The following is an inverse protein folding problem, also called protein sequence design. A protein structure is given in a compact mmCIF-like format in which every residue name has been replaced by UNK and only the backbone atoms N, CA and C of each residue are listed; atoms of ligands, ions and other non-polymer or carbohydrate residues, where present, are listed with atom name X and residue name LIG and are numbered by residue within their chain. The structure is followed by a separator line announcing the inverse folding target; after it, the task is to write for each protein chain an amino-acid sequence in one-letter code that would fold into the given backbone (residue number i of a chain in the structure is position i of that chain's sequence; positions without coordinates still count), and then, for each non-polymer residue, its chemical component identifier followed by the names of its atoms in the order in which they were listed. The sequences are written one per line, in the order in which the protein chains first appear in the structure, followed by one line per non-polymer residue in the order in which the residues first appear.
data_IF_603032265889
#
_entry.id   IF_603032265889
#
_cell.length_a   1.000
_cell.length_b   1.000
_cell.length_c   1.000
_cell.angle_alpha   90.00
_cell.angle_beta   90.00
_cell.angle_gamma   90.00
#
_symmetry.space_group_name_H-M   'P 1'
#
loop_
_entity.id
_entity.type
_entity.pdbx_description
1 polymer ?
#
# COMPACT_ATOMS: atom_id res chain seq x y z
N UNK A 1 -20.41 10.72 36.43
CA UNK A 1 -20.84 11.84 35.72
C UNK A 1 -20.08 12.46 34.55
N UNK A 2 -20.18 12.40 33.26
CA UNK A 2 -19.93 12.52 32.04
C UNK A 2 -20.02 13.78 31.75
N UNK A 3 -18.06 14.01 31.29
CA UNK A 3 -17.68 15.53 31.42
C UNK A 3 -17.04 15.14 29.73
N UNK A 4 -18.11 15.85 28.33
CA UNK A 4 -17.08 16.32 27.18
C UNK A 4 -15.84 16.45 26.47
N UNK A 5 -15.28 15.52 25.76
CA UNK A 5 -14.25 15.69 24.61
C UNK A 5 -14.85 16.47 23.63
N UNK A 6 -15.35 16.72 23.46
CA UNK A 6 -15.95 17.36 21.94
C UNK A 6 -15.74 18.91 21.06
N UNK A 7 -14.53 19.41 21.92
CA UNK A 7 -14.34 20.42 21.26
C UNK A 7 -12.86 20.66 20.99
N UNK A 8 -11.82 19.69 20.49
CA UNK A 8 -10.77 19.98 19.98
C UNK A 8 -10.18 19.61 18.42
N UNK A 9 -11.76 18.90 17.84
CA UNK A 9 -11.34 18.49 16.08
C UNK A 9 -12.13 19.98 16.11
N UNK A 10 -12.42 20.94 15.82
CA UNK A 10 -13.02 22.21 15.56
C UNK A 10 -11.99 23.31 14.85
N UNK A 11 -11.01 23.23 15.59
CA UNK A 11 -9.65 24.62 15.68
C UNK A 11 -8.35 23.88 14.97
N UNK A 12 -8.61 22.61 14.24
CA UNK A 12 -7.46 23.16 12.68
C UNK A 12 -7.72 23.04 11.70
N UNK A 13 -8.92 23.00 11.29
CA UNK A 13 -9.64 23.25 9.88
C UNK A 13 -9.73 24.83 9.59
N UNK A 14 -8.81 26.15 10.25
CA UNK A 14 -8.47 27.20 9.91
C UNK A 14 -7.16 27.98 9.82
N UNK A 15 -6.12 27.03 9.96
CA UNK A 15 -4.84 27.47 10.10
C UNK A 15 -4.12 26.66 8.23
N UNK A 16 -4.55 26.30 7.57
CA UNK A 16 -4.18 25.77 6.28
C UNK A 16 -4.48 26.68 4.78
N UNK A 17 -4.79 27.55 5.24
CA UNK A 17 -5.50 28.12 3.79
C UNK A 17 -4.29 29.74 3.36
N UNK A 18 -3.46 30.02 4.58
CA UNK A 18 -2.59 31.05 4.66
C UNK A 18 -1.03 30.53 4.68
N UNK A 19 -0.45 29.79 3.99
CA UNK A 19 0.73 29.27 3.54
C UNK A 19 0.85 28.60 2.83
N UNK A 20 1.00 29.24 1.62
CA UNK A 20 2.27 28.75 0.35
C UNK A 20 1.88 29.33 -1.14
N UNK A 21 1.83 30.66 -0.69
CA UNK A 21 2.41 31.53 -2.09
C UNK A 21 3.46 32.23 -1.38
N UNK A 22 4.82 31.47 -2.31
CA UNK A 22 6.03 32.13 -2.47
C UNK A 22 6.92 31.29 -3.17
N UNK A 23 6.69 31.38 -4.60
CA UNK A 23 8.02 30.66 -5.75
C UNK A 23 8.86 29.71 -5.54
N UNK A 24 9.69 29.55 -6.77
CA UNK A 24 9.89 29.94 -8.27
C UNK A 24 8.82 29.08 -8.93
N UNK A 25 8.88 29.74 -10.31
CA UNK A 25 8.82 29.30 -11.36
C UNK A 25 10.34 28.00 -11.98
N UNK A 26 9.50 27.13 -12.80
CA UNK A 26 10.89 26.49 -13.49
C UNK A 26 10.23 25.69 -14.81
N UNK A 27 11.36 25.39 -15.56
CA UNK A 27 10.51 26.20 -17.52
C UNK A 27 10.03 24.76 -17.91
N UNK A 28 9.14 25.01 -18.84
CA UNK A 28 8.32 24.32 -19.39
C UNK A 28 9.60 23.25 -20.70
N UNK A 29 9.33 22.44 -20.48
CA UNK A 29 10.23 22.05 -21.73
C UNK A 29 8.96 21.17 -22.86
N UNK A 30 8.74 21.61 -24.19
CA UNK A 30 8.09 21.04 -25.07
C UNK A 30 8.12 19.76 -25.19
N UNK A 31 7.01 18.94 -25.35
CA UNK A 31 6.67 17.75 -25.66
C UNK A 31 6.15 17.73 -26.89
N UNK A 32 6.41 18.08 -28.14
CA UNK A 32 6.25 18.02 -29.77
C UNK A 32 4.75 17.02 -29.88
N UNK A 33 3.91 17.86 -30.32
CA UNK A 33 2.30 17.87 -30.38
C UNK A 33 2.34 16.45 -32.11
N UNK A 34 1.34 15.62 -31.30
CA UNK A 34 1.00 14.49 -32.19
C UNK A 34 -0.55 14.96 -33.21
N UNK A 35 -0.71 14.92 -34.02
CA UNK A 35 -1.77 15.47 -34.88
C UNK A 35 -3.00 14.91 -34.35
N UNK A 36 -3.83 16.02 -34.04
CA UNK A 36 -5.23 15.80 -33.82
C UNK A 36 -6.11 15.02 -35.15
N UNK A 37 -6.22 13.89 -35.42
CA UNK A 37 -7.11 13.28 -36.50
C UNK A 37 -8.52 13.82 -35.47
N UNK A 38 -9.26 15.13 -36.92
CA UNK A 38 -10.64 15.08 -36.75
C UNK A 38 -11.72 14.11 -37.32
N UNK A 39 -12.27 13.40 -36.38
CA UNK A 39 -12.76 12.33 -36.52
C UNK A 39 -14.98 12.71 -35.82
N UNK A 40 -15.75 12.49 -36.76
CA UNK A 40 -17.15 13.27 -36.51
C UNK A 40 -17.83 12.76 -35.26
N UNK A 41 -18.65 13.50 -35.15
CA UNK A 41 -19.76 13.12 -33.70
C UNK A 41 -20.44 12.03 -33.76
N UNK A 42 -19.86 11.13 -33.30
CA UNK A 42 -20.78 9.60 -33.12
C UNK A 42 -21.66 9.51 -31.49
N UNK A 43 -23.32 9.26 -31.72
CA UNK A 43 -23.95 9.17 -30.86
C UNK A 43 -23.27 7.68 -30.56
N UNK A 44 -22.20 7.36 -29.85
CA UNK A 44 -21.86 5.96 -29.38
C UNK A 44 -22.65 5.76 -27.85
N UNK A 45 -23.41 5.11 -27.68
CA UNK A 45 -23.88 4.52 -26.33
C UNK A 45 -22.76 3.87 -26.10
N UNK A 46 -22.68 3.25 -24.60
CA UNK A 46 -21.69 2.41 -24.48
C UNK A 46 -22.16 0.64 -24.57
N UNK A 47 -21.78 0.36 -26.04
CA UNK A 47 -21.53 -1.07 -26.57
C UNK A 47 -20.40 -1.66 -27.16
N UNK A 48 -19.58 -1.57 -25.51
CA UNK A 48 -18.45 -2.52 -25.75
C UNK A 48 -18.87 -3.78 -25.09
N UNK A 49 -19.64 -4.75 -25.63
CA UNK A 49 -19.28 -6.41 -24.73
C UNK A 49 -17.61 -6.93 -24.65
N UNK A 50 -18.32 -7.01 -23.25
CA UNK A 50 -17.82 -8.55 -22.94
C UNK A 50 -18.35 -9.41 -22.73
N UNK A 51 -18.26 -10.19 -23.53
CA UNK A 51 -19.05 -11.70 -23.09
C UNK A 51 -18.10 -12.36 -22.67
N UNK A 52 -17.98 -13.29 -21.43
CA UNK A 52 -17.71 -14.19 -20.68
C UNK A 52 -18.76 -15.42 -21.08
N UNK A 53 -17.91 -16.59 -22.22
CA UNK A 53 -18.80 -17.81 -22.45
C UNK A 53 -18.93 -18.88 -21.32
N UNK A 54 -20.22 -19.05 -21.71
CA UNK A 54 -21.04 -20.40 -20.00
C UNK A 54 -21.04 -21.54 -21.42
N UNK A 55 -21.42 -22.70 -20.76
CA UNK A 55 -21.17 -24.00 -21.40
C UNK A 55 -22.66 -24.21 -22.57
N UNK A 56 -22.20 -24.73 -23.51
CA UNK A 56 -23.52 -25.14 -24.37
C UNK A 56 -24.14 -26.34 -23.99
N UNK A 57 -25.57 -26.15 -24.21
CA UNK A 57 -26.02 -28.04 -23.65
C UNK A 57 -26.87 -27.70 -24.99
N UNK A 58 -26.87 -28.42 -25.32
CA UNK A 58 -28.06 -29.05 -27.03
C UNK A 58 -29.43 -28.95 -26.22
N UNK A 59 -30.32 -29.03 -26.61
CA UNK A 59 -31.58 -29.48 -26.91
C UNK A 59 -33.04 -28.52 -26.84
N UNK A 60 -34.01 -28.12 -28.10
CA UNK A 60 -35.11 -27.85 -27.95
C UNK A 60 -36.24 -28.02 -27.57
N UNK A 61 -37.11 -27.72 -26.91
CA UNK A 61 -38.09 -26.74 -28.10
C UNK A 61 -39.36 -25.40 -27.11
N UNK A 62 -39.10 -24.04 -27.10
CA UNK A 62 -40.53 -23.46 -27.39
C UNK A 62 -41.38 -23.64 -25.43
N UNK A 63 -41.17 -22.67 -25.01
CA UNK A 63 -41.79 -22.22 -23.76
C UNK A 63 -41.71 -21.32 -23.80
N UNK A 64 -42.82 -19.52 -24.12
CA UNK A 64 -42.84 -18.54 -24.02
C UNK A 64 -42.54 -18.38 -22.43
N UNK A 65 -41.15 -18.07 -21.75
CA UNK A 65 -41.27 -18.08 -20.79
C UNK A 65 -41.69 -15.82 -20.33
N UNK A 66 -41.91 -15.47 -19.32
CA UNK A 66 -42.35 -14.00 -19.53
C UNK A 66 -40.88 -13.40 -19.47
N UNK A 67 -40.31 -12.26 -20.19
CA UNK A 67 -39.60 -11.51 -20.49
C UNK A 67 -39.06 -11.07 -18.94
N UNK A 68 -38.27 -11.88 -18.44
CA UNK A 68 -37.78 -10.97 -17.26
C UNK A 68 -36.77 -10.06 -17.55
N UNK A 69 -37.47 -9.01 -17.99
CA UNK A 69 -36.77 -7.52 -18.05
C UNK A 69 -36.04 -6.93 -16.98
N UNK A 70 -34.87 -8.17 -16.30
CA UNK A 70 -34.41 -7.24 -15.20
C UNK A 70 -33.27 -6.80 -15.92
N UNK A 71 -33.61 -5.03 -16.09
CA UNK A 71 -32.51 -4.26 -16.61
C UNK A 71 -31.43 -4.16 -15.99
N UNK A 72 -30.48 -4.82 -16.10
CA UNK A 72 -29.39 -4.68 -15.40
C UNK A 72 -28.64 -3.70 -15.62
N UNK A 73 -28.45 -2.75 -15.24
CA UNK A 73 -28.15 -1.38 -15.56
C UNK A 73 -26.74 -1.57 -16.13
N UNK A 74 -25.80 -1.42 -16.91
CA UNK A 74 -24.35 -1.98 -17.23
C UNK A 74 -23.41 -0.67 -16.54
N UNK A 75 -22.93 -1.58 -15.88
CA UNK A 75 -22.10 -0.78 -15.06
C UNK A 75 -20.53 -1.01 -15.12
N UNK A 76 -19.78 0.22 -15.72
CA UNK A 76 -18.51 0.48 -15.94
C UNK A 76 -17.76 0.10 -15.26
N UNK A 77 -16.57 -0.72 -16.21
CA UNK A 77 -15.47 -1.10 -15.07
C UNK A 77 -14.85 -0.32 -14.21
N UNK A 78 -14.82 -0.61 -12.95
CA UNK A 78 -14.21 0.18 -11.62
C UNK A 78 -12.67 0.59 -12.12
N UNK A 79 -12.57 1.74 -11.31
CA UNK A 79 -11.27 2.60 -11.30
C UNK A 79 -10.23 1.98 -10.45
N UNK A 80 -9.53 1.50 -10.60
CA UNK A 80 -8.38 0.79 -9.87
C UNK A 80 -7.16 1.96 -9.68
N UNK A 81 -6.93 2.29 -8.48
CA UNK A 81 -5.94 3.40 -8.07
C UNK A 81 -5.03 2.54 -6.49
N UNK A 82 -3.96 2.86 -7.13
CA UNK A 82 -2.50 1.92 -5.87
C UNK A 82 -2.44 3.18 -5.34
N UNK A 83 -3.06 2.52 -4.11
CA UNK A 83 -2.52 3.70 -2.58
C UNK A 83 -1.45 3.30 -1.59
N UNK A 84 0.13 3.58 -2.43
CA UNK A 84 1.07 3.52 -1.27
C UNK A 84 1.53 3.92 -0.10
N UNK A 85 1.72 2.65 0.59
CA UNK A 85 1.70 3.20 2.43
C UNK A 85 2.86 2.93 2.89
N UNK A 86 3.89 3.41 3.80
CA UNK A 86 5.17 2.57 5.00
C UNK A 86 4.41 1.69 5.50
N UNK A 87 5.61 1.30 6.23
CA UNK A 87 4.84 0.05 6.88
C UNK A 87 4.87 1.06 8.39
N UNK A 88 5.21 2.28 8.74
CA UNK A 88 5.22 2.95 9.87
C UNK A 88 3.68 3.56 9.84
N UNK A 89 2.84 3.44 8.71
CA UNK A 89 1.50 4.09 8.13
C UNK A 89 0.57 3.01 8.45
N UNK A 90 1.30 1.71 7.83
CA UNK A 90 0.43 0.36 8.61
C UNK A 90 0.43 -0.32 10.00
N UNK A 91 1.33 0.31 10.61
CA UNK A 91 1.62 -0.08 12.05
C UNK A 91 0.55 0.52 12.65
N UNK A 92 0.67 2.01 12.67
CA UNK A 92 -0.46 2.66 13.47
C UNK A 92 -1.75 3.29 12.90
N UNK A 93 -1.87 2.76 11.41
CA UNK A 93 -3.05 3.37 10.66
C UNK A 93 -2.50 4.56 10.45
N UNK A 94 -3.63 5.34 9.23
CA UNK A 94 -3.42 6.42 8.99
C UNK A 94 -4.86 6.72 8.17
N UNK A 95 -5.04 8.40 7.73
CA UNK A 95 -5.72 8.80 6.88
C UNK A 95 -4.93 8.97 5.21
N UNK A 96 -5.13 8.61 3.82
CA UNK A 96 -4.62 8.91 3.04
C UNK A 96 -6.13 9.94 2.39
N UNK A 97 -5.05 11.07 1.82
CA UNK A 97 -6.09 12.41 0.75
C UNK A 97 -5.61 11.74 -0.78
N UNK A 98 -6.08 10.52 -1.27
CA UNK A 98 -5.91 10.62 -3.02
C UNK A 98 -6.44 11.13 -3.74
N UNK A 99 -5.72 11.85 -4.62
CA UNK A 99 -6.49 12.40 -5.84
C UNK A 99 -6.73 11.75 -7.14
N UNK A 100 -7.80 11.47 -7.97
CA UNK A 100 -7.91 10.90 -8.79
C UNK A 100 -8.95 11.27 -10.33
N UNK A 101 -8.49 10.95 -11.14
CA UNK A 101 -9.44 11.63 -12.75
C UNK A 101 -10.74 10.46 -12.44
N UNK A 102 -11.42 11.14 -12.94
CA UNK A 102 -13.16 10.37 -13.42
C UNK A 102 -13.71 11.51 -14.85
N UNK A 103 -14.79 10.34 -15.34
CA UNK A 103 -15.55 10.68 -16.48
C UNK A 103 -16.63 11.27 -15.62
N UNK A 104 -17.12 13.02 -16.17
CA UNK A 104 -18.19 13.04 -15.36
C UNK A 104 -19.28 13.63 -16.31
N UNK A 105 -20.54 13.17 -16.35
CA UNK A 105 -21.37 14.11 -17.55
C UNK A 105 -22.07 15.57 -17.19
N UNK A 106 -21.82 16.74 -17.83
CA UNK A 106 -22.26 17.48 -17.94
C UNK A 106 -23.68 17.31 -17.76
N UNK A 107 -24.32 17.62 -16.91
CA UNK A 107 -26.35 17.91 -16.95
C UNK A 107 -26.51 18.40 -18.32
N UNK A 108 -26.05 20.03 -18.52
CA UNK A 108 -26.73 20.64 -19.00
C UNK A 108 -25.96 20.70 -20.64
N UNK A 109 -24.69 20.48 -20.85
CA UNK A 109 -24.43 19.77 -22.60
C UNK A 109 -24.33 18.13 -22.86
N UNK A 110 -24.76 17.53 -21.80
CA UNK A 110 -24.71 16.02 -22.34
C UNK A 110 -23.38 15.39 -22.73
N UNK A 111 -22.16 16.03 -22.83
CA UNK A 111 -20.36 15.56 -22.95
C UNK A 111 -20.22 15.32 -21.40
N UNK A 112 -19.16 14.54 -21.78
CA UNK A 112 -18.31 14.07 -20.60
C UNK A 112 -17.06 15.06 -20.33
N UNK A 113 -16.70 14.98 -19.19
CA UNK A 113 -15.75 16.39 -18.85
C UNK A 113 -14.52 15.39 -17.93
N UNK A 114 -13.74 15.36 -17.96
CA UNK A 114 -12.67 14.93 -16.77
C UNK A 114 -12.20 15.54 -16.42
N UNK A 115 -13.04 15.09 -15.07
CA UNK A 115 -12.70 15.53 -13.41
C UNK A 115 -11.71 15.29 -12.22
N UNK A 116 -10.98 15.79 -11.97
CA UNK A 116 -10.06 15.35 -10.65
C UNK A 116 -11.21 15.91 -8.97
N UNK A 117 -10.96 14.65 -8.70
CA UNK A 117 -11.91 14.43 -7.16
C UNK A 117 -10.65 13.77 -6.07
N UNK A 118 -11.07 14.23 -4.63
CA UNK A 118 -10.19 13.55 -4.05
C UNK A 118 -10.79 13.15 -2.86
N UNK A 119 -10.20 11.68 -2.33
CA UNK A 119 -11.14 10.77 -2.06
C UNK A 119 -9.89 10.57 -0.61
N UNK A 120 -10.51 10.74 0.87
CA UNK A 120 -10.35 10.12 2.07
C UNK A 120 -10.17 8.81 2.12
N UNK A 121 -9.21 7.92 2.06
CA UNK A 121 -9.27 6.74 2.48
C UNK A 121 -8.44 6.66 3.83
N UNK A 122 -9.63 5.97 4.89
CA UNK A 122 -8.92 5.23 6.14
C UNK A 122 -8.35 4.16 6.18
N UNK A 123 -6.59 4.55 6.35
CA UNK A 123 -5.67 2.79 6.10
C UNK A 123 -6.12 2.47 7.58
N UNK A 124 -6.27 1.10 8.00
CA UNK A 124 -6.34 0.33 9.18
C UNK A 124 -4.79 -0.24 9.40
N UNK A 125 -4.88 -0.31 10.94
CA UNK A 125 -3.88 -1.05 11.10
C UNK A 125 -4.11 -2.31 10.65
N UNK A 126 -2.33 -3.00 10.47
CA UNK A 126 -2.15 -4.42 10.24
C UNK A 126 -2.40 -4.70 8.46
N UNK A 127 -3.45 -3.47 8.10
CA UNK A 127 -3.55 -4.04 6.48
C UNK A 127 -2.32 -4.56 6.14
N UNK A 128 -2.46 -5.53 4.80
CA UNK A 128 -1.70 -6.21 3.98
C UNK A 128 -1.75 -5.71 2.78
N UNK A 129 -0.68 -5.90 2.05
CA UNK A 129 -0.52 -5.83 0.41
C UNK A 129 -1.48 -6.23 -0.46
N UNK A 130 -2.22 -5.59 -1.08
CA UNK A 130 -3.40 -5.95 -2.03
C UNK A 130 -4.98 -5.83 -1.02
N UNK A 131 -4.96 -5.23 0.19
CA UNK A 131 -6.38 -4.82 0.60
C UNK A 131 -7.07 -3.82 -0.25
N UNK A 132 -8.22 -4.04 -0.48
CA UNK A 132 -9.18 -3.04 -1.63
C UNK A 132 -10.53 -2.56 -0.66
N UNK A 133 -9.97 -1.14 -0.84
CA UNK A 133 -11.13 -0.28 -0.16
C UNK A 133 -11.98 0.88 -1.47
N UNK A 134 -13.27 0.06 -1.70
CA UNK A 134 -14.11 0.10 -2.74
C UNK A 134 -14.98 1.09 -2.39
N UNK A 135 -15.22 2.26 -3.46
CA UNK A 135 -16.06 3.43 -2.95
C UNK A 135 -16.78 3.19 -4.53
N UNK A 136 -18.48 2.79 -3.91
CA UNK A 136 -19.33 3.05 -4.84
C UNK A 136 -20.31 3.93 -5.29
N UNK A 137 -19.98 3.56 -7.01
CA UNK A 137 -20.66 5.03 -7.53
C UNK A 137 -19.56 5.98 -8.00
N UNK A 138 -18.90 5.94 -7.30
CA UNK A 138 -17.47 7.42 -7.26
C UNK A 138 -16.59 7.19 -8.61
N UNK A 139 -16.69 6.89 -9.42
CA UNK A 139 -15.76 5.76 -10.82
C UNK A 139 -16.44 6.56 -11.68
N UNK A 140 -16.39 6.31 -13.20
CA UNK A 140 -16.16 6.95 -14.41
C UNK A 140 -18.31 6.70 -14.59
N UNK A 141 -18.95 8.11 -14.64
CA UNK A 141 -20.18 8.23 -15.31
C UNK A 141 -20.17 7.54 -17.14
N UNK A 142 -21.19 6.89 -17.21
CA UNK A 142 -21.68 6.68 -18.60
C UNK A 142 -23.34 7.07 -19.16
N UNK A 143 -23.34 7.51 -20.57
CA UNK A 143 -25.06 8.24 -19.96
C UNK A 143 -25.88 6.61 -19.97
N UNK A 144 -27.22 6.72 -19.82
CA UNK A 144 -27.58 5.98 -18.94
C UNK A 144 -27.97 4.72 -18.28
N UNK A 145 -26.75 4.58 -17.66
CA UNK A 145 -25.59 3.89 -16.42
C UNK A 145 -25.61 4.19 -15.31
N UNK A 146 -25.22 3.36 -14.37
CA UNK A 146 -24.79 3.82 -13.15
C UNK A 146 -23.64 4.13 -12.92
N UNK A 147 -22.78 5.42 -12.13
CA UNK A 147 -21.38 5.32 -12.03
C UNK A 147 -20.58 4.17 -11.88
N UNK A 148 -19.33 3.90 -12.58
CA UNK A 148 -18.77 2.74 -12.12
C UNK A 148 -17.53 2.89 -10.41
N UNK A 149 -17.43 2.41 -9.86
CA UNK A 149 -16.91 2.15 -8.53
C UNK A 149 -15.25 2.52 -8.77
N UNK A 150 -14.24 3.09 -7.90
CA UNK A 150 -13.47 3.31 -7.33
C UNK A 150 -12.96 2.54 -6.35
N UNK A 151 -11.70 1.66 -7.03
CA UNK A 151 -11.52 0.39 -5.63
C UNK A 151 -9.57 0.97 -5.41
N UNK A 152 -9.83 1.40 -4.19
CA UNK A 152 -8.53 1.71 -3.93
C UNK A 152 -7.62 0.52 -3.12
N UNK A 153 -6.26 0.21 -3.70
CA UNK A 153 -5.57 -1.00 -3.84
C UNK A 153 -4.31 -0.66 -2.82
N UNK A 154 -4.43 -1.18 -1.54
CA UNK A 154 -2.97 -0.72 -0.35
C UNK A 154 -1.89 -1.20 -1.60
N UNK A 155 -0.57 -0.66 -1.64
CA UNK A 155 0.14 -1.04 -1.71
C UNK A 155 1.47 -0.63 -0.54
N UNK A 156 2.63 -1.56 -0.27
CA UNK A 156 3.71 -1.47 0.67
C UNK A 156 4.85 -0.86 0.02
N UNK A 157 5.15 0.12 0.19
CA UNK A 157 6.40 0.97 0.38
C UNK A 157 7.48 0.11 0.99
N UNK A 158 9.00 -0.01 0.08
CA UNK A 158 9.92 -0.44 0.46
C UNK A 158 10.56 0.47 1.81
N UNK A 159 10.40 -0.51 2.74
CA UNK A 159 11.33 0.59 4.22
C UNK A 159 13.26 -0.06 4.19
N UNK A 160 14.11 0.94 4.13
CA UNK A 160 15.27 0.50 4.14
C UNK A 160 15.64 -0.37 5.34
N UNK A 161 14.81 -0.64 5.65
CA UNK A 161 15.77 -1.20 7.62
C UNK A 161 14.82 -2.81 7.48
N UNK A 162 13.40 -2.70 7.48
CA UNK A 162 12.56 -3.44 7.45
C UNK A 162 12.29 -4.36 6.63
N UNK A 163 11.99 -5.24 6.17
CA UNK A 163 11.20 -5.87 5.58
C UNK A 163 9.73 -6.79 5.97
N UNK A 164 8.81 -6.67 5.53
CA UNK A 164 7.42 -7.62 6.07
C UNK A 164 7.43 -8.85 5.43
N UNK A 165 7.33 -10.16 6.38
CA UNK A 165 7.45 -11.11 5.71
C UNK A 165 5.92 -11.41 5.49
N UNK A 166 5.42 -12.57 4.52
CA UNK A 166 4.17 -12.76 4.18
C UNK A 166 3.30 -12.52 5.62
N UNK A 167 3.21 -13.24 6.51
CA UNK A 167 3.06 -12.94 7.80
C UNK A 167 2.65 -11.35 8.70
N UNK A 168 2.66 -11.43 9.77
CA UNK A 168 2.52 -9.92 10.43
C UNK A 168 4.26 -9.68 10.65
N UNK A 169 5.10 -10.80 10.34
CA UNK A 169 6.51 -10.79 10.71
C UNK A 169 7.45 -9.64 10.20
N UNK A 170 8.28 -8.97 10.78
CA UNK A 170 9.22 -8.33 10.09
C UNK A 170 10.92 -9.21 10.26
N UNK A 171 11.13 -8.37 9.27
CA UNK A 171 12.52 -9.34 9.17
C UNK A 171 13.39 -7.98 8.64
N UNK A 172 14.55 -7.90 9.77
CA UNK A 172 15.57 -7.16 9.95
C UNK A 172 17.24 -7.91 9.35
N UNK A 173 17.38 -7.46 8.32
CA UNK A 173 18.84 -8.03 7.85
C UNK A 173 19.98 -7.31 8.55
N UNK A 174 20.92 -7.58 9.07
CA UNK A 174 22.25 -7.24 9.71
C UNK A 174 23.27 -8.03 9.18
N UNK A 175 24.52 -6.97 9.30
CA UNK A 175 25.84 -7.19 8.56
C UNK A 175 26.59 -7.17 9.87
N UNK A 176 27.13 -8.16 10.53
CA UNK A 176 28.18 -8.12 11.73
C UNK A 176 29.14 -8.95 11.47
N UNK A 177 30.62 -7.98 11.66
CA UNK A 177 31.58 -8.65 11.36
C UNK A 177 31.77 -9.75 12.40
N UNK A 178 32.89 -11.02 11.90
CA UNK A 178 33.05 -12.38 12.55
C UNK A 178 33.61 -12.08 14.29
N UNK A 179 34.09 -11.00 14.05
CA UNK A 179 34.83 -10.49 15.53
C UNK A 179 34.16 -10.26 16.57
N UNK A 180 33.04 -9.44 16.37
CA UNK A 180 31.85 -9.01 16.78
C UNK A 180 30.91 -9.93 17.36
N UNK A 181 31.07 -11.24 16.36
CA UNK A 181 30.09 -12.52 16.38
C UNK A 181 30.42 -13.28 17.71
N UNK A 182 32.18 -13.38 17.81
CA UNK A 182 32.19 -14.48 18.51
C UNK A 182 32.96 -13.56 19.94
N UNK A 183 33.02 -12.29 20.12
CA UNK A 183 33.71 -11.64 21.27
C UNK A 183 32.16 -10.98 21.48
N UNK A 184 30.96 -11.00 21.40
CA UNK A 184 29.44 -9.96 21.88
C UNK A 184 29.78 -9.29 21.26
N UNK A 185 28.29 -8.89 21.10
CA UNK A 185 28.27 -7.99 19.68
C UNK A 185 27.11 -7.41 20.79
N UNK A 186 26.74 -5.81 20.56
CA UNK A 186 25.21 -5.65 20.77
C UNK A 186 24.57 -4.63 19.79
N UNK A 187 23.53 -4.97 19.54
CA UNK A 187 22.66 -4.12 18.44
C UNK A 187 21.56 -3.29 18.92
N UNK A 188 22.05 -2.09 18.48
CA UNK A 188 20.99 -0.99 18.55
C UNK A 188 20.68 -0.74 17.59
N UNK A 189 18.89 -0.70 17.30
CA UNK A 189 18.10 -0.05 16.24
C UNK A 189 16.61 0.15 16.84
N UNK A 190 16.43 0.76 15.96
CA UNK A 190 15.10 1.88 16.22
C UNK A 190 13.88 0.59 15.27
N UNK A 191 12.71 0.41 16.52
CA UNK A 191 11.35 -0.52 16.27
C UNK A 191 10.62 0.41 15.55
N UNK A 192 10.00 -0.50 14.28
CA UNK A 192 9.01 0.08 13.64
C UNK A 192 7.53 1.14 14.86
N UNK A 193 7.84 1.11 15.93
CA UNK A 193 7.18 1.45 17.27
C UNK A 193 7.55 2.57 17.00
N UNK A 194 8.83 3.26 16.91
CA UNK A 194 9.56 4.39 16.97
C UNK A 194 10.48 4.49 18.20
N UNK A 195 10.69 3.48 19.49
CA UNK A 195 11.23 3.20 20.44
C UNK A 195 12.65 2.56 19.75
N UNK A 196 14.05 2.86 20.46
CA UNK A 196 14.97 2.59 20.71
C UNK A 196 14.94 1.27 21.47
N UNK A 197 16.00 0.33 20.46
CA UNK A 197 16.03 -0.94 22.10
C UNK A 197 17.56 -1.41 21.16
N UNK A 198 18.75 -1.79 22.63
CA UNK A 198 19.39 -2.07 22.30
C UNK A 198 19.81 -3.68 23.19
N UNK A 199 19.87 -4.54 22.37
CA UNK A 199 19.92 -6.18 22.53
C UNK A 199 21.45 -6.43 22.25
N UNK A 200 21.83 -6.77 23.85
CA UNK A 200 23.45 -7.79 23.62
C UNK A 200 22.66 -9.69 23.35
N UNK A 201 24.28 -9.41 22.50
CA UNK A 201 24.37 -10.88 22.09
C UNK A 201 25.72 -11.39 22.65
N UNK A 202 26.01 -11.24 24.07
CA UNK A 202 27.08 -11.57 24.65
C UNK A 202 27.19 -13.01 24.73
N UNK A 203 25.64 -13.52 25.16
CA UNK A 203 25.88 -14.46 26.18
C UNK A 203 25.32 -16.16 24.65
N UNK A 204 25.13 -15.66 23.58
CA UNK A 204 24.34 -16.35 22.43
C UNK A 204 25.63 -16.62 20.97
N UNK A 205 26.09 -17.87 20.97
CA UNK A 205 26.82 -17.94 19.62
C UNK A 205 25.75 -17.94 18.01
N UNK A 206 26.04 -16.73 17.93
CA UNK A 206 25.52 -16.58 16.33
C UNK A 206 26.56 -17.17 15.06
N UNK A 207 25.58 -18.29 14.54
CA UNK A 207 26.22 -19.04 13.51
C UNK A 207 25.35 -18.59 12.26
N UNK A 208 26.39 -18.69 11.04
CA UNK A 208 25.58 -18.62 9.56
C UNK A 208 24.30 -19.45 9.38
N UNK A 209 23.57 -18.61 9.53
CA UNK A 209 21.68 -18.59 9.26
C UNK A 209 21.03 -19.07 10.34
N UNK A 210 21.59 -18.47 11.61
CA UNK A 210 21.27 -18.26 12.56
C UNK A 210 19.66 -17.28 12.77
N UNK A 211 18.87 -17.17 13.83
CA UNK A 211 17.70 -16.31 13.46
C UNK A 211 17.12 -15.80 14.88
N UNK A 212 17.97 -14.19 15.34
CA UNK A 212 17.23 -14.14 16.29
C UNK A 212 15.48 -13.49 16.43
N UNK A 213 14.75 -14.67 17.30
CA UNK A 213 12.82 -14.01 16.52
C UNK A 213 12.91 -12.98 18.43
N UNK A 214 12.43 -11.35 18.44
CA UNK A 214 12.03 -11.08 19.18
C UNK A 214 10.15 -10.63 19.39
N UNK A 215 9.75 -11.45 19.75
CA UNK A 215 8.46 -11.95 19.90
C UNK A 215 7.72 -10.27 19.98
N UNK A 216 6.66 -10.01 19.80
CA UNK A 216 5.72 -9.14 19.83
C UNK A 216 6.02 -7.84 18.99
N UNK A 217 7.58 -7.53 18.55
CA UNK A 217 8.19 -6.68 17.87
C UNK A 217 7.82 -6.67 16.43
N UNK A 218 7.10 -7.12 16.15
CA UNK A 218 6.58 -7.16 14.37
C UNK A 218 5.34 -6.22 13.84
N UNK A 219 4.81 -6.27 13.09
CA UNK A 219 3.51 -5.27 12.60
C UNK A 219 2.64 -5.69 13.53
N UNK A 220 0.95 -4.86 13.39
CA UNK A 220 0.10 -5.03 14.43
C UNK A 220 -0.94 -6.19 13.40
N UNK A 221 -1.47 -6.99 14.01
CA UNK A 221 -2.24 -7.76 13.45
C UNK A 221 -3.67 -7.07 13.30
N UNK A 222 -4.16 -6.84 12.14
CA UNK A 222 -5.74 -6.74 11.77
C UNK A 222 -6.59 -7.01 12.61
N UNK A 223 -8.01 -5.87 12.81
CA UNK A 223 -8.61 -6.45 13.60
C UNK A 223 -8.51 -7.06 15.38
N UNK A 224 -7.21 -6.57 15.45
CA UNK A 224 -6.45 -6.90 17.12
C UNK A 224 -5.99 -6.02 17.41
N UNK A 225 -6.11 -5.13 18.48
CA UNK A 225 -5.49 -3.82 19.32
C UNK A 225 -4.04 -4.02 19.74
N UNK A 226 -4.13 -5.07 20.36
CA UNK A 226 -2.49 -5.70 21.44
C UNK A 226 -1.71 -6.24 20.83
N UNK A 227 -2.38 -7.20 19.58
CA UNK A 227 -1.86 -8.40 18.93
C UNK A 227 -0.58 -7.99 18.09
N UNK A 228 0.58 -8.32 17.90
CA UNK A 228 2.02 -7.92 17.11
C UNK A 228 1.95 -9.47 16.25
N UNK A 229 3.08 -9.43 15.05
CA UNK A 229 3.71 -10.38 14.84
C UNK A 229 5.17 -10.23 15.64
N UNK A 230 5.77 -10.58 15.31
CA UNK A 230 7.54 -10.98 15.72
C UNK A 230 8.67 -10.53 14.63
N UNK A 231 9.46 -10.17 15.36
CA UNK A 231 10.77 -9.22 14.61
C UNK A 231 11.71 -10.59 14.30
N UNK A 232 11.89 -10.55 12.94
CA UNK A 232 13.19 -11.68 12.81
C UNK A 232 14.52 -11.53 12.26
N UNK A 233 15.17 -11.01 13.15
CA UNK A 233 16.31 -10.72 12.88
C UNK A 233 17.30 -11.76 12.25
N UNK A 234 18.17 -11.36 10.89
CA UNK A 234 18.94 -12.18 10.16
C UNK A 234 19.91 -11.33 10.30
N UNK A 235 21.03 -12.79 10.22
CA UNK A 235 22.57 -12.10 10.54
C UNK A 235 23.43 -12.69 9.36
N UNK A 236 23.75 -11.57 8.68
CA UNK A 236 25.29 -11.64 7.36
C UNK A 236 26.35 -11.55 8.19
N UNK A 237 27.20 -12.73 7.97
CA UNK A 237 28.83 -12.59 9.13
C UNK A 237 29.29 -12.26 8.29
N UNK A 238 30.31 -10.89 7.83
CA UNK A 238 31.33 -10.45 7.28
C UNK A 238 32.23 -11.40 7.55
N UNK A 239 33.12 -12.34 7.09
CA UNK A 239 34.05 -12.65 7.09
C UNK A 239 35.16 -11.98 7.06
N UNK A 240 36.93 -11.98 7.37
CA UNK A 240 37.63 -11.53 7.16
C UNK A 240 38.40 -11.58 5.79
N UNK A 241 38.75 -10.57 4.99
CA UNK A 241 39.47 -11.14 3.61
C UNK A 241 40.80 -12.20 4.04
N UNK A 242 41.37 -11.57 4.63
CA UNK A 242 43.43 -12.25 4.93
C UNK A 242 43.08 -12.38 6.42
N UNK A 243 43.38 -13.51 7.01
CA UNK A 243 44.63 -13.35 8.42
C UNK A 243 46.39 -13.50 8.09
N UNK A 244 46.77 -12.64 9.11
CA UNK A 244 47.99 -13.06 9.11
C UNK A 244 48.66 -14.30 10.12
N UNK A 245 49.67 -15.11 9.80
CA UNK A 245 50.05 -15.89 10.26
C UNK A 245 49.92 -16.11 12.29
N UNK A 246 50.59 -14.99 12.54
CA UNK A 246 50.46 -14.83 14.04
C UNK A 246 48.74 -15.39 14.34
N UNK A 247 48.07 -13.76 13.54
CA UNK A 247 46.41 -14.11 13.97
C UNK A 247 45.93 -15.25 14.44
N UNK A 248 46.43 -16.35 13.03
CA UNK A 248 45.68 -17.81 12.80
C UNK A 248 46.25 -18.74 14.11
N UNK A 249 47.63 -18.11 14.64
CA UNK A 249 48.15 -19.35 15.49
C UNK A 249 47.66 -18.85 17.07
N UNK A 250 47.07 -17.86 16.96
CA UNK A 250 46.23 -16.53 18.41
C UNK A 250 44.87 -17.65 18.06
N UNK A 251 44.44 -17.66 16.85
CA UNK A 251 43.19 -18.07 16.88
C UNK A 251 42.61 -19.85 16.85
N UNK A 252 43.90 -20.53 16.51
CA UNK A 252 44.43 -21.78 16.73
C UNK A 252 44.53 -21.94 18.30
N UNK A 253 44.89 -21.50 18.69
CA UNK A 253 45.43 -21.77 20.20
C UNK A 253 44.14 -21.29 21.31
N UNK A 254 43.13 -20.10 20.45
CA UNK A 254 41.92 -20.09 21.57
C UNK A 254 40.21 -21.57 20.62
N UNK A 255 40.07 -21.46 19.70
CA UNK A 255 39.51 -22.54 19.28
C UNK A 255 39.47 -23.60 19.11
#
# INVERSE_FOLDING_TARGET
MFGNVDSLVGNMRRQMFYKNQQQPHMKREEMKGVPIQRSASARRGCTNGYYYPTPTTTGSPINRAPRSTTLFRRKLPPIEITVECTLEELFRGCVKEVSYTRNVIDRRSGYTELREEVQMVIIKRGWKKGTTVTFEGRGNECSGGTPSDVVFIISEKDHPIFKRADSNDLVLKVKVPLVDVLTGWTLNFRLISGENVSHPFADEIIFPGYQKVIEGQGMSVANSKDKRGNLIIKFEIVFPRKLNKEQIMMLKAVL
#
